data_IF_094950614869
#
_entry.id   IF_094950614869
#
_cell.length_a   1.000
_cell.length_b   1.000
_cell.length_c   1.000
_cell.angle_alpha   90.00
_cell.angle_beta   90.00
_cell.angle_gamma   90.00
#
_symmetry.space_group_name_H-M   'P 1'
#
loop_
_entity.id
_entity.type
_entity.pdbx_description
1 polymer ?
#
# COMPACT_ATOMS: atom_id res chain seq x y z
N UNK A 1 -31.35 -12.42 -0.76
CA UNK A 1 -31.62 -10.99 -0.43
C UNK A 1 -31.62 -10.15 -2.20
N UNK A 2 -32.52 -9.26 -1.84
CA UNK A 2 -33.04 -8.25 -3.34
C UNK A 2 -32.00 -7.41 -3.27
N UNK A 3 -31.75 -7.12 -4.38
CA UNK A 3 -30.79 -6.00 -4.68
C UNK A 3 -30.92 -4.62 -4.48
N UNK A 4 -31.29 -3.81 -3.33
CA UNK A 4 -31.32 -3.35 -2.82
C UNK A 4 -30.84 -3.40 -1.13
N UNK A 5 -31.10 -5.01 -0.72
CA UNK A 5 -30.46 -5.45 0.30
C UNK A 5 -28.83 -5.56 0.01
N UNK A 6 -28.38 -5.65 -0.77
CA UNK A 6 -27.06 -6.24 -1.57
C UNK A 6 -26.45 -4.76 -1.46
N UNK A 7 -26.74 -3.94 -2.29
CA UNK A 7 -26.25 -2.43 -2.21
C UNK A 7 -26.32 -1.72 -0.75
N UNK A 8 -27.00 -1.75 -0.03
CA UNK A 8 -27.40 -1.41 1.45
C UNK A 8 -25.96 -2.03 2.04
N UNK A 9 -25.82 -2.99 1.72
CA UNK A 9 -24.21 -4.28 2.27
C UNK A 9 -23.00 -3.39 2.05
N UNK A 10 -22.64 -2.88 0.22
CA UNK A 10 -22.01 -2.42 0.26
C UNK A 10 -21.68 -1.08 0.34
N UNK A 11 -22.59 -0.36 0.36
CA UNK A 11 -22.65 1.15 0.91
C UNK A 11 -22.36 1.26 2.38
N UNK A 12 -22.46 0.23 3.41
CA UNK A 12 -22.24 0.16 5.06
C UNK A 12 -21.01 -0.21 4.86
N UNK A 13 -20.22 -0.98 3.67
CA UNK A 13 -18.34 -1.32 3.92
C UNK A 13 -18.10 0.14 3.60
N UNK A 14 -18.47 0.67 2.26
CA UNK A 14 -17.80 2.01 2.16
C UNK A 14 -17.66 2.70 2.88
N UNK A 15 -18.48 3.34 3.69
CA UNK A 15 -18.68 4.56 5.14
C UNK A 15 -17.99 3.72 6.12
N UNK A 16 -17.67 2.64 6.41
CA UNK A 16 -16.81 2.20 7.43
C UNK A 16 -15.02 2.29 6.70
N UNK A 17 -15.13 1.97 5.36
CA UNK A 17 -13.70 2.24 4.52
C UNK A 17 -13.24 3.52 4.55
N UNK A 18 -14.38 4.66 4.39
CA UNK A 18 -14.54 6.35 4.57
C UNK A 18 -14.44 6.73 6.31
N UNK A 19 -14.32 6.05 7.14
CA UNK A 19 -14.73 6.64 8.33
C UNK A 19 -13.29 6.00 9.10
N UNK A 20 -12.22 5.74 8.22
CA UNK A 20 -10.60 5.34 9.25
C UNK A 20 -10.93 4.25 9.71
N UNK A 21 -11.83 3.27 9.72
CA UNK A 21 -12.37 1.86 10.64
C UNK A 21 -10.99 0.47 9.89
N UNK A 22 -10.07 1.14 9.15
CA UNK A 22 -9.10 0.07 9.00
C UNK A 22 -9.33 -1.22 7.57
N UNK A 23 -10.63 -1.25 7.27
CA UNK A 23 -10.82 -1.97 6.32
C UNK A 23 -10.63 -2.16 5.20
N UNK A 24 -9.38 -3.55 4.88
CA UNK A 24 -8.39 -3.64 3.86
C UNK A 24 -9.67 -4.18 2.84
N UNK A 25 -8.67 -4.14 1.48
CA UNK A 25 -8.82 -5.17 0.15
C UNK A 25 -9.40 -6.43 0.37
N UNK A 26 -8.87 -7.17 1.68
CA UNK A 26 -9.65 -8.47 1.91
C UNK A 26 -10.85 -8.74 2.40
N UNK A 27 -11.31 -7.35 3.03
CA UNK A 27 -12.32 -7.59 3.88
C UNK A 27 -13.93 -7.24 2.36
N UNK A 28 -13.07 -6.04 1.37
CA UNK A 28 -13.99 -5.68 0.56
C UNK A 28 -14.25 -6.95 -0.66
N UNK A 29 -13.19 -7.48 -0.76
CA UNK A 29 -13.14 -8.85 -2.03
C UNK A 29 -14.20 -10.03 -1.48
N UNK A 30 -13.80 -10.39 -0.04
CA UNK A 30 -14.71 -11.38 0.73
C UNK A 30 -16.15 -10.93 0.86
N UNK A 31 -16.65 -9.64 1.09
CA UNK A 31 -18.03 -8.98 1.09
C UNK A 31 -18.39 -9.24 -0.23
N UNK A 32 -17.91 -8.65 -1.50
CA UNK A 32 -18.17 -8.53 -2.97
C UNK A 32 -18.63 -10.12 -3.08
N UNK A 33 -17.53 -11.04 -2.55
CA UNK A 33 -17.81 -12.06 -3.36
C UNK A 33 -18.81 -13.20 -2.20
N UNK A 34 -19.47 -12.70 -1.31
CA UNK A 34 -20.82 -12.74 -0.27
C UNK A 34 -21.86 -12.26 -0.85
N UNK A 35 -22.10 -11.00 -1.41
CA UNK A 35 -23.18 -10.49 -2.35
C UNK A 35 -23.37 -10.91 -3.78
N UNK A 36 -22.40 -11.15 -4.31
CA UNK A 36 -22.20 -11.66 -5.72
C UNK A 36 -22.56 -13.08 -6.04
N UNK A 37 -21.83 -13.80 -4.87
CA UNK A 37 -22.01 -14.97 -5.01
C UNK A 37 -21.34 -15.55 -6.03
N UNK A 38 -19.81 -14.85 -5.82
CA UNK A 38 -19.14 -15.08 -6.67
C UNK A 38 -17.53 -15.35 -6.44
N UNK A 39 -16.43 -15.87 -6.88
CA UNK A 39 -15.31 -16.15 -6.71
C UNK A 39 -14.26 -14.34 -7.11
N UNK A 40 -14.18 -13.36 -6.58
CA UNK A 40 -14.05 -11.92 -6.13
C UNK A 40 -11.94 -11.96 -6.08
N UNK A 41 -11.74 -11.35 -7.41
CA UNK A 41 -10.02 -10.87 -7.41
C UNK A 41 -9.88 -9.31 -7.52
N UNK A 42 -9.10 -9.16 -6.90
CA UNK A 42 -8.92 -7.13 -6.70
C UNK A 42 -7.66 -6.92 -7.42
N UNK A 43 -7.24 -6.97 -8.53
CA UNK A 43 -5.66 -6.81 -9.21
C UNK A 43 -5.48 -5.67 -9.62
N UNK A 44 -4.21 -5.16 -9.44
CA UNK A 44 -4.14 -3.38 -9.66
C UNK A 44 -3.20 -3.47 -10.96
N UNK A 45 -3.12 -2.47 -11.73
CA UNK A 45 -2.46 -2.04 -12.62
C UNK A 45 -1.07 -2.27 -12.77
N UNK A 46 -0.37 -2.80 -11.60
CA UNK A 46 0.77 -3.58 -11.62
C UNK A 46 0.95 -4.87 -11.40
N UNK A 47 -0.04 -5.93 -11.75
CA UNK A 47 -0.55 -7.08 -11.54
C UNK A 47 -0.67 -7.70 -10.16
N UNK A 48 -0.37 -7.04 -8.78
CA UNK A 48 -0.84 -7.28 -7.82
C UNK A 48 -1.94 -7.70 -7.20
N UNK A 49 -1.94 -8.94 -6.37
CA UNK A 49 -3.45 -9.10 -6.03
C UNK A 49 -3.71 -8.69 -4.89
N UNK A 50 -4.55 -7.44 -4.61
CA UNK A 50 -4.66 -6.71 -3.14
C UNK A 50 -5.99 -7.13 -2.12
N UNK A 51 -6.53 -8.31 -2.78
CA UNK A 51 -7.44 -9.16 -2.07
C UNK A 51 -7.84 -9.76 -2.96
N UNK A 52 -8.33 -10.66 -2.42
CA UNK A 52 -9.05 -12.37 -3.04
C UNK A 52 -10.69 -12.81 -1.70
N UNK A 53 -11.69 -12.83 -1.95
CA UNK A 53 -12.70 -13.27 -2.07
C UNK A 53 -13.31 -14.75 -2.47
N UNK A 54 -13.57 -15.69 -1.79
CA UNK A 54 -13.67 -17.17 -2.14
C UNK A 54 -15.39 -17.34 -1.76
N UNK A 55 -16.20 -17.60 -2.49
CA UNK A 55 -17.38 -18.33 -2.77
C UNK A 55 -17.79 -19.38 -3.00
N UNK A 56 -16.78 -20.09 -4.01
CA UNK A 56 -16.85 -21.28 -4.36
C UNK A 56 -15.65 -22.04 -3.79
N UNK A 57 -14.91 -22.88 -3.88
CA UNK A 57 -14.03 -23.71 -3.23
C UNK A 57 -13.00 -23.99 -4.73
N UNK A 58 -12.33 -22.86 -5.40
CA UNK A 58 -12.37 -23.01 -6.70
C UNK A 58 -11.22 -21.96 -6.58
N UNK A 59 -10.05 -21.91 -6.06
CA UNK A 59 -8.84 -21.44 -5.78
C UNK A 59 -8.23 -21.31 -7.05
N UNK A 60 -7.81 -20.10 -7.60
CA UNK A 60 -6.71 -19.67 -8.69
C UNK A 60 -5.08 -19.93 -8.53
N UNK A 61 -5.17 -20.51 -6.68
CA UNK A 61 -3.53 -21.16 -6.73
C UNK A 61 -3.75 -22.69 -6.33
N UNK A 62 -2.94 -23.00 -7.19
CA UNK A 62 -2.30 -24.46 -6.61
C UNK A 62 -1.87 -24.70 -5.41
N UNK A 63 -2.39 -25.52 -4.81
CA UNK A 63 -1.55 -26.51 -3.23
C UNK A 63 -0.07 -26.06 -3.38
N UNK A 64 0.25 -25.02 -2.54
CA UNK A 64 1.48 -25.09 -2.27
C UNK A 64 2.23 -23.66 -3.24
N UNK A 65 1.85 -22.90 -4.05
CA UNK A 65 2.10 -21.54 -4.48
C UNK A 65 1.42 -20.42 -4.19
N UNK A 66 2.16 -19.86 -3.10
CA UNK A 66 1.77 -18.53 -2.37
C UNK A 66 2.20 -17.39 -3.72
N UNK A 67 1.73 -17.29 -4.86
CA UNK A 67 2.52 -16.76 -5.98
C UNK A 67 1.16 -14.99 -6.29
N UNK A 68 1.23 -14.40 -5.33
CA UNK A 68 0.70 -13.43 -5.21
C UNK A 68 0.58 -12.36 -6.77
N UNK A 69 0.79 -13.46 -7.47
CA UNK A 69 1.48 -12.72 -9.14
C UNK A 69 0.51 -13.53 -9.94
N UNK A 70 0.01 -13.16 -11.00
CA UNK A 70 -1.04 -13.27 -11.85
C UNK A 70 0.24 -14.14 -12.67
N UNK A 71 -0.56 -15.05 -13.78
CA UNK A 71 0.72 -15.32 -15.04
C UNK A 71 1.15 -14.12 -16.16
N UNK A 72 2.59 -14.28 -16.33
CA UNK A 72 2.91 -13.47 -17.05
C UNK A 72 2.27 -13.46 -18.19
N UNK A 73 1.85 -11.79 -18.86
CA UNK A 73 0.60 -11.21 -19.89
C UNK A 73 -0.56 -11.56 -19.42
N UNK A 74 -1.03 -11.87 -18.71
CA UNK A 74 -2.36 -12.05 -18.32
C UNK A 74 -3.01 -11.08 -17.93
N UNK A 75 -2.03 -9.89 -17.08
CA UNK A 75 -2.60 -9.06 -16.51
C UNK A 75 -2.73 -7.96 -17.09
N UNK A 76 -1.70 -7.58 -18.60
CA UNK A 76 -1.64 -6.32 -19.32
C UNK A 76 -2.77 -7.10 -20.11
N UNK A 77 -3.58 -7.91 -20.62
CA UNK A 77 -5.08 -8.43 -21.37
C UNK A 77 -6.20 -7.60 -20.94
N UNK A 78 -5.81 -7.82 -19.17
CA UNK A 78 -6.92 -7.65 -18.31
C UNK A 78 -6.98 -5.71 -18.66
N UNK A 79 -5.84 -4.98 -18.91
CA UNK A 79 -5.77 -3.61 -18.98
C UNK A 79 -6.27 -3.18 -20.42
N UNK A 80 -5.97 -3.83 -20.77
CA UNK A 80 -6.92 -3.75 -22.59
C UNK A 80 -8.12 -3.17 -22.63
N UNK A 81 -9.05 -4.04 -21.62
CA UNK A 81 -10.34 -4.06 -21.39
C UNK A 81 -11.45 -3.42 -20.39
N UNK A 82 -11.46 -2.03 -21.75
CA UNK A 82 -11.53 -0.73 -21.47
C UNK A 82 -13.55 -0.64 -20.50
N UNK A 83 -14.03 -1.49 -21.05
CA UNK A 83 -15.40 -1.68 -20.14
C UNK A 83 -15.22 -2.85 -19.78
N UNK A 84 -16.68 -3.32 -18.87
CA UNK A 84 -16.98 -4.55 -18.24
C UNK A 84 -17.36 -5.49 -19.40
N UNK A 85 -16.47 -6.51 -19.30
CA UNK A 85 -16.67 -7.67 -20.16
C UNK A 85 -17.43 -8.73 -19.33
N UNK A 86 -18.30 -9.36 -19.65
CA UNK A 86 -19.25 -10.00 -19.03
C UNK A 86 -18.93 -11.33 -19.32
N UNK A 87 -19.62 -12.60 -18.82
CA UNK A 87 -19.76 -13.82 -19.02
C UNK A 87 -18.64 -13.93 -19.85
N UNK A 88 -17.27 -13.92 -20.14
CA UNK A 88 -16.54 -14.68 -20.78
C UNK A 88 -16.32 -15.83 -20.20
N UNK A 89 -16.02 -16.73 -21.28
CA UNK A 89 -15.93 -18.19 -21.00
C UNK A 89 -14.44 -18.70 -20.87
N UNK A 90 -14.47 -19.54 -20.66
CA UNK A 90 -12.86 -20.43 -20.02
C UNK A 90 -12.22 -20.22 -21.52
N UNK A 91 -12.40 -20.51 -22.51
CA UNK A 91 -12.21 -20.17 -23.75
C UNK A 91 -11.66 -18.59 -24.40
N UNK A 92 -12.24 -17.58 -23.25
CA UNK A 92 -11.60 -16.40 -23.47
C UNK A 92 -10.34 -16.21 -23.32
N UNK A 93 -9.15 -14.89 -24.08
CA UNK A 93 -8.04 -14.74 -24.09
C UNK A 93 -8.25 -13.87 -22.40
N UNK A 94 -9.53 -13.67 -21.84
CA UNK A 94 -9.08 -13.05 -20.76
C UNK A 94 -9.89 -13.77 -19.56
N UNK A 95 -9.85 -15.03 -19.76
CA UNK A 95 -10.15 -16.04 -18.75
C UNK A 95 -9.16 -16.24 -17.72
N UNK A 96 -9.24 -16.18 -16.22
CA UNK A 96 -8.33 -16.18 -15.36
C UNK A 96 -8.20 -17.47 -14.80
N UNK A 97 -8.97 -18.30 -15.64
CA UNK A 97 -8.88 -19.68 -15.40
C UNK A 97 -7.71 -20.50 -15.56
N UNK A 98 -7.10 -21.80 -14.93
CA UNK A 98 -5.80 -22.34 -15.34
C UNK A 98 -5.80 -23.52 -16.41
N UNK A 99 -5.41 -23.70 -17.48
CA UNK A 99 -5.77 -24.57 -18.68
C UNK A 99 -6.08 -25.81 -18.33
N UNK A 100 -5.47 -26.32 -17.02
CA UNK A 100 -5.69 -27.36 -16.29
C UNK A 100 -7.07 -27.61 -15.74
N UNK A 101 -8.00 -26.44 -15.02
CA UNK A 101 -8.99 -26.49 -14.72
C UNK A 101 -10.22 -26.62 -15.59
N UNK A 102 -9.73 -26.53 -17.01
CA UNK A 102 -10.67 -26.41 -18.32
C UNK A 102 -11.59 -27.61 -18.38
N UNK A 103 -11.05 -28.94 -18.04
CA UNK A 103 -11.57 -30.40 -18.03
C UNK A 103 -12.84 -30.35 -16.62
N UNK A 104 -12.28 -29.37 -15.35
CA UNK A 104 -13.07 -29.85 -14.48
C UNK A 104 -14.64 -28.86 -14.27
N UNK A 105 -14.16 -27.42 -14.93
CA UNK A 105 -15.19 -26.57 -15.10
C UNK A 105 -15.45 -25.69 -16.30
N UNK A 106 -16.06 -26.81 -17.41
CA UNK A 106 -16.14 -26.08 -18.56
C UNK A 106 -17.25 -24.93 -19.03
N UNK A 107 -18.01 -24.87 -17.59
CA UNK A 107 -19.18 -23.81 -17.63
C UNK A 107 -18.75 -22.65 -16.92
N UNK A 108 -17.37 -22.09 -16.64
CA UNK A 108 -16.99 -21.45 -15.45
C UNK A 108 -17.16 -20.02 -16.79
N UNK A 109 -17.90 -18.73 -15.93
CA UNK A 109 -17.57 -17.64 -16.42
C UNK A 109 -16.54 -16.61 -15.75
N UNK A 110 -16.40 -15.80 -16.25
CA UNK A 110 -15.53 -14.72 -15.97
C UNK A 110 -16.14 -13.59 -16.48
N UNK A 111 -15.60 -12.66 -15.44
CA UNK A 111 -16.57 -10.84 -15.51
C UNK A 111 -15.27 -10.23 -15.21
N UNK A 112 -15.15 -9.87 -15.84
CA UNK A 112 -14.27 -8.03 -16.01
C UNK A 112 -14.52 -6.85 -15.48
N UNK A 113 -14.23 -6.35 -14.79
CA UNK A 113 -14.69 -5.14 -14.04
C UNK A 113 -13.66 -4.26 -14.02
N UNK A 114 -13.64 -3.00 -15.00
CA UNK A 114 -12.43 -1.90 -15.10
C UNK A 114 -12.42 -1.38 -13.81
N UNK A 115 -11.39 -0.59 -12.89
CA UNK A 115 -10.98 -0.31 -11.90
C UNK A 115 -10.52 0.94 -12.15
N UNK A 116 -11.35 2.59 -12.68
CA UNK A 116 -11.22 3.49 -12.50
C UNK A 116 -11.48 4.09 -11.88
N UNK A 117 -10.63 5.30 -11.47
CA UNK A 117 -11.05 6.36 -10.82
C UNK A 117 -10.04 7.48 -11.33
N UNK A 118 -10.89 8.81 -11.27
CA UNK A 118 -9.74 10.09 -11.24
C UNK A 118 -9.25 9.91 -12.71
N UNK A 119 -10.23 9.58 -13.35
CA UNK A 119 -9.80 9.49 -14.96
C UNK A 119 -8.88 8.59 -15.25
N UNK A 120 -7.95 7.86 -14.34
CA UNK A 120 -7.05 6.80 -14.58
C UNK A 120 -7.85 5.53 -14.32
N UNK A 121 -6.60 4.26 -15.01
CA UNK A 121 -7.08 3.01 -14.59
C UNK A 121 -6.77 2.52 -13.74
N UNK A 122 -7.19 2.06 -12.28
CA UNK A 122 -6.45 1.76 -10.96
C UNK A 122 -5.98 0.01 -10.75
N UNK A 123 -6.91 -0.92 -11.90
CA UNK A 123 -6.98 -1.94 -11.53
C UNK A 123 -8.25 -2.40 -12.44
N UNK A 124 -8.30 -4.05 -12.47
CA UNK A 124 -9.02 -4.63 -12.54
C UNK A 124 -9.68 -5.33 -11.60
N UNK A 125 -11.59 -5.88 -11.03
CA UNK A 125 -11.99 -6.25 -10.49
C UNK A 125 -12.49 -7.68 -11.19
N UNK A 126 -12.18 -8.80 -11.01
CA UNK A 126 -12.54 -9.82 -11.57
C UNK A 126 -13.36 -10.42 -10.59
N UNK A 127 -14.39 -11.48 -11.46
CA UNK A 127 -15.63 -12.18 -10.99
C UNK A 127 -15.22 -13.57 -11.55
N UNK A 128 -15.62 -14.64 -11.11
CA UNK A 128 -15.31 -15.83 -11.53
C UNK A 128 -16.32 -16.91 -10.77
N UNK A 129 -17.29 -17.32 -11.65
CA UNK A 129 -18.36 -18.28 -11.15
C UNK A 129 -18.40 -19.63 -11.68
N UNK A 130 -18.55 -20.79 -11.17
CA UNK A 130 -18.56 -21.95 -11.76
C UNK A 130 -19.93 -22.72 -12.72
N UNK A 131 -20.68 -21.69 -12.16
CA UNK A 131 -21.73 -22.84 -12.80
C UNK A 131 -22.90 -21.47 -12.96
N UNK A 132 -23.60 -20.77 -13.83
CA UNK A 132 -24.48 -20.06 -14.37
C UNK A 132 -23.88 -18.38 -14.93
N UNK A 133 -24.42 -18.07 -15.38
CA UNK A 133 -24.44 -16.63 -15.90
C UNK A 133 -24.41 -15.06 -14.86
N UNK A 134 -23.38 -14.34 -14.83
CA UNK A 134 -23.53 -13.00 -14.41
C UNK A 134 -24.83 -12.30 -15.12
N UNK A 135 -25.84 -12.14 -14.29
CA UNK A 135 -26.95 -10.64 -14.91
C UNK A 135 -26.73 -9.33 -14.20
N UNK A 136 -27.89 -8.82 -15.22
CA UNK A 136 -27.62 -7.49 -14.80
C UNK A 136 -27.53 -6.84 -13.29
N UNK A 137 -27.95 -7.76 -12.44
CA UNK A 137 -28.30 -7.36 -11.37
C UNK A 137 -26.96 -8.06 -10.45
N UNK A 138 -25.59 -8.68 -10.62
CA UNK A 138 -25.04 -9.16 -10.52
C UNK A 138 -23.72 -8.24 -11.29
N UNK A 139 -24.03 -7.27 -12.36
CA UNK A 139 -23.00 -6.46 -13.26
C UNK A 139 -22.93 -5.08 -12.42
N UNK A 140 -23.89 -4.59 -11.80
CA UNK A 140 -24.59 -3.34 -11.10
C UNK A 140 -23.94 -3.48 -10.47
N UNK A 141 -23.84 -4.81 -9.13
CA UNK A 141 -22.87 -4.59 -7.70
C UNK A 141 -21.65 -4.86 -7.92
N UNK A 142 -21.16 -5.63 -9.21
CA UNK A 142 -19.85 -5.40 -9.83
C UNK A 142 -19.00 -3.95 -9.75
N UNK A 143 -19.90 -3.49 -10.75
CA UNK A 143 -19.26 -1.77 -10.90
C UNK A 143 -19.62 -0.99 -9.98
N UNK A 144 -20.40 -1.23 -8.99
CA UNK A 144 -20.74 0.05 -7.89
C UNK A 144 -19.31 -0.80 -7.29
N UNK A 145 -19.46 -1.90 -7.07
CA UNK A 145 -17.95 -2.65 -5.85
C UNK A 145 -16.65 -2.00 -6.76
N UNK A 146 -16.21 -2.13 -8.40
CA UNK A 146 -15.09 -1.40 -8.92
C UNK A 146 -14.60 0.16 -8.48
N UNK A 147 -16.17 0.77 -7.94
CA UNK A 147 -15.77 2.15 -8.30
C UNK A 147 -15.38 2.25 -6.80
N UNK A 148 -15.75 1.95 -6.02
CA UNK A 148 -15.76 1.65 -4.68
C UNK A 148 -14.17 1.25 -3.95
N UNK A 149 -13.70 -0.06 -4.62
CA UNK A 149 -12.37 0.03 -4.73
C UNK A 149 -11.72 0.98 -5.01
N UNK A 150 -11.82 1.36 -6.22
CA UNK A 150 -10.92 2.74 -6.91
C UNK A 150 -11.61 3.75 -5.76
N UNK A 151 -11.99 4.35 -5.23
CA UNK A 151 -12.22 5.27 -4.41
C UNK A 151 -11.18 4.74 -3.07
N UNK A 152 -11.33 3.91 -2.87
CA UNK A 152 -10.47 3.20 -1.52
C UNK A 152 -8.68 3.39 -2.36
N UNK A 153 -8.43 3.11 -3.44
CA UNK A 153 -6.95 3.00 -3.59
C UNK A 153 -6.71 4.54 -4.27
N UNK A 154 -7.53 5.49 -4.63
CA UNK A 154 -7.07 6.73 -4.29
C UNK A 154 -6.55 7.59 -3.13
N UNK A 155 -7.70 7.19 -2.13
CA UNK A 155 -7.77 7.74 -0.71
C UNK A 155 -5.84 6.86 -0.36
N UNK A 156 -6.00 5.42 -0.20
CA UNK A 156 -4.85 5.30 0.50
C UNK A 156 -3.34 5.79 -0.19
N UNK A 157 -3.90 6.05 -1.30
CA UNK A 157 -2.39 6.68 -2.14
C UNK A 157 -2.68 8.67 -1.91
N UNK A 158 -3.20 8.99 -1.56
CA UNK A 158 -3.32 10.26 -0.81
C UNK A 158 -3.09 10.39 0.68
N UNK A 159 -3.56 9.25 1.13
CA UNK A 159 -2.65 9.24 2.50
C UNK A 159 -1.10 8.58 2.73
N UNK A 160 -0.75 7.56 1.58
CA UNK A 160 0.46 7.50 1.68
C UNK A 160 1.63 9.15 1.23
N UNK A 161 0.84 10.11 0.37
CA UNK A 161 1.34 11.16 -0.14
C UNK A 161 1.71 12.04 1.07
N UNK A 162 0.39 12.24 2.19
CA UNK A 162 0.12 13.19 2.72
C UNK A 162 1.32 13.01 3.77
N UNK A 163 1.34 11.52 4.64
CA UNK A 163 2.26 11.13 4.94
C UNK A 163 3.92 11.39 4.87
N UNK A 164 4.48 11.10 3.78
CA UNK A 164 5.26 11.31 2.86
C UNK A 164 5.91 12.83 3.11
N UNK A 165 5.10 13.83 2.44
CA UNK A 165 4.75 14.98 2.35
C UNK A 165 5.11 15.61 3.75
N UNK A 166 4.45 15.24 5.28
CA UNK A 166 4.78 15.74 6.48
C UNK A 166 5.68 14.77 6.96
N UNK A 167 6.42 13.93 6.81
CA UNK A 167 7.43 13.48 7.01
C UNK A 167 9.02 14.26 6.86
N UNK A 168 8.75 14.31 4.70
CA UNK A 168 9.30 15.77 4.94
C UNK A 168 9.45 16.77 5.50
N UNK A 169 8.49 17.77 5.20
CA UNK A 169 8.43 18.90 6.22
C UNK A 169 9.11 18.69 7.10
N UNK A 170 8.56 17.78 8.42
CA UNK A 170 9.42 17.50 9.89
C UNK A 170 10.97 17.68 9.76
N UNK A 171 11.07 16.41 8.35
CA UNK A 171 13.19 16.45 8.64
C UNK A 171 13.10 18.47 8.53
N UNK A 172 12.56 19.05 7.31
CA UNK A 172 12.77 20.36 6.95
C UNK A 172 12.82 21.24 7.94
N UNK A 173 11.70 21.34 8.43
CA UNK A 173 12.10 22.34 9.77
C UNK A 173 12.69 21.33 11.09
N UNK A 174 13.02 20.63 11.21
CA UNK A 174 13.94 20.17 11.86
C UNK A 174 15.69 20.30 11.87
N UNK A 175 15.64 20.20 10.30
CA UNK A 175 16.84 21.16 10.38
C UNK A 175 17.24 22.25 9.79
N UNK A 176 16.15 23.72 10.02
CA UNK A 176 16.33 24.46 10.11
C UNK A 176 16.04 25.02 10.76
N UNK A 177 15.71 24.51 12.02
CA UNK A 177 16.15 24.70 13.44
C UNK A 177 17.53 24.79 14.26
N UNK A 178 18.43 24.17 13.08
CA UNK A 178 19.72 23.90 13.70
C UNK A 178 20.85 25.02 13.01
N UNK A 179 21.52 25.33 14.26
CA UNK A 179 22.72 26.04 13.56
C UNK A 179 23.65 25.43 12.47
N UNK A 180 24.74 26.04 11.90
CA UNK A 180 25.52 25.63 11.15
C UNK A 180 26.61 24.38 11.47
N UNK A 181 27.13 24.96 12.97
CA UNK A 181 27.53 24.04 13.73
C UNK A 181 26.93 22.86 14.03
N UNK A 182 25.58 23.20 14.06
CA UNK A 182 24.66 21.65 14.67
C UNK A 182 24.54 21.19 13.53
N UNK A 183 24.41 22.09 12.50
CA UNK A 183 24.28 20.73 11.03
C UNK A 183 25.39 19.80 11.03
N UNK A 184 26.75 20.41 11.00
CA UNK A 184 28.10 19.55 10.65
C UNK A 184 27.95 18.66 11.60
N UNK A 185 28.14 19.04 12.87
CA UNK A 185 27.63 17.90 14.10
C UNK A 185 26.76 16.57 13.83
N UNK A 186 25.27 16.92 13.35
CA UNK A 186 24.70 15.66 12.84
C UNK A 186 25.24 15.30 11.11
N UNK A 187 25.80 15.72 10.70
CA UNK A 187 26.33 15.30 9.79
C UNK A 187 27.09 13.91 9.82
N UNK A 188 27.95 14.35 10.72
CA UNK A 188 29.21 13.91 11.54
C UNK A 188 28.62 12.60 12.01
N UNK A 189 27.60 12.81 12.98
CA UNK A 189 26.78 11.59 13.27
C UNK A 189 26.27 10.64 13.07
N UNK A 190 25.58 11.16 11.51
CA UNK A 190 24.41 10.07 10.62
C UNK A 190 26.30 9.57 9.84
N UNK A 191 26.92 9.74 9.56
CA UNK A 191 28.08 9.11 9.07
C UNK A 191 28.49 7.72 10.01
N UNK A 192 28.47 8.08 11.26
CA UNK A 192 28.98 7.05 11.97
C UNK A 192 28.13 6.06 12.70
N UNK A 193 26.50 6.24 12.18
CA UNK A 193 25.54 5.46 12.27
C UNK A 193 25.40 4.26 11.31
N UNK A 194 25.71 3.31 11.81
CA UNK A 194 24.86 2.15 10.58
C UNK A 194 23.96 1.92 10.53
N UNK A 195 23.53 2.28 9.58
CA UNK A 195 21.57 2.13 8.88
C UNK A 195 20.85 3.00 10.09
N UNK A 196 20.06 3.08 10.83
CA UNK A 196 18.84 3.66 11.65
C UNK A 196 19.29 3.82 12.91
N UNK A 197 20.02 2.94 13.71
CA UNK A 197 20.32 3.82 14.67
C UNK A 197 21.77 2.73 15.27
N UNK A 198 22.28 3.34 16.23
CA UNK A 198 23.46 3.35 17.04
C UNK A 198 23.70 3.67 18.43
N UNK A 199 25.02 3.53 19.04
CA UNK A 199 25.58 4.27 20.71
C UNK A 199 26.57 5.30 19.44
N UNK A 200 26.52 6.26 20.13
CA UNK A 200 27.16 7.52 20.15
C UNK A 200 27.79 7.91 21.27
N UNK A 201 29.08 8.35 21.37
CA UNK A 201 29.74 8.79 22.54
C UNK A 201 30.19 10.67 21.79
N UNK A 202 29.51 11.32 22.83
CA UNK A 202 29.36 12.78 22.46
C UNK A 202 31.31 13.46 22.22
N UNK A 203 31.96 12.85 23.29
CA UNK A 203 33.26 13.46 23.72
C UNK A 203 33.84 13.22 22.64
N UNK A 204 33.78 11.81 22.08
CA UNK A 204 35.11 11.17 21.06
C UNK A 204 34.72 12.04 19.80
N UNK A 205 33.03 12.19 19.36
CA UNK A 205 32.65 12.73 18.04
C UNK A 205 32.87 14.46 18.29
N UNK A 206 33.15 14.67 19.41
CA UNK A 206 33.27 16.44 19.44
C UNK A 206 34.52 16.92 18.80
N UNK A 207 35.47 15.59 19.27
CA UNK A 207 37.02 15.48 19.32
C UNK A 207 37.43 15.52 17.50
N UNK A 208 36.70 15.01 17.08
CA UNK A 208 36.58 14.23 15.66
C UNK A 208 36.55 15.66 14.88
N UNK A 209 35.39 15.74 15.16
CA UNK A 209 34.97 16.76 14.35
C UNK A 209 35.31 18.73 14.34
N UNK A 210 36.23 18.63 15.64
CA UNK A 210 36.59 19.66 16.06
C UNK A 210 35.30 20.71 16.85
N UNK A 211 34.74 20.09 16.81
CA UNK A 211 33.21 20.80 17.63
C UNK A 211 33.05 20.95 19.15
N UNK A 212 32.49 21.89 19.84
CA UNK A 212 32.29 21.62 21.26
C UNK A 212 30.88 20.33 21.58
N UNK A 213 31.30 19.86 22.74
CA UNK A 213 30.23 18.39 23.03
C UNK A 213 29.21 19.48 23.30
N UNK A 214 28.41 20.46 23.63
CA UNK A 214 27.27 21.55 23.95
C UNK A 214 26.98 21.27 22.40
N UNK A 215 27.45 21.40 21.44
CA UNK A 215 26.56 21.88 20.06
C UNK A 215 26.04 20.44 19.62
N UNK A 216 26.85 19.28 19.96
CA UNK A 216 25.96 18.11 19.58
C UNK A 216 24.85 17.34 20.68
N UNK A 217 25.07 17.81 21.58
CA UNK A 217 24.01 17.53 22.49
C UNK A 217 22.72 18.15 22.29
N UNK A 218 23.08 19.52 22.04
CA UNK A 218 21.68 20.88 21.74
C UNK A 218 21.08 20.29 20.27
N UNK A 219 21.95 19.95 19.19
CA UNK A 219 21.28 19.51 18.07
C UNK A 219 20.61 18.08 18.31
N UNK A 220 20.98 17.38 18.67
CA UNK A 220 20.35 15.88 19.40
C UNK A 220 19.32 15.88 20.00
N UNK A 221 19.45 17.22 20.84
CA UNK A 221 18.15 17.80 21.71
C UNK A 221 17.02 18.47 20.90
N UNK A 222 17.23 19.27 19.76
CA UNK A 222 16.22 19.84 19.03
C UNK A 222 16.02 18.53 17.99
N UNK A 223 16.62 18.00 17.21
CA UNK A 223 15.92 16.77 16.48
C UNK A 223 15.29 15.90 17.18
N UNK A 224 15.51 15.54 18.78
CA UNK A 224 14.67 14.80 19.53
C UNK A 224 12.70 15.44 19.63
N UNK A 225 13.18 17.19 19.98
CA UNK A 225 11.84 18.05 20.43
C UNK A 225 11.40 17.82 19.27
N UNK A 226 11.94 17.87 17.67
CA UNK A 226 10.70 17.68 16.57
C UNK A 226 9.95 16.33 16.38
N UNK A 227 11.07 15.26 16.99
CA UNK A 227 10.18 14.07 16.58
C UNK A 227 10.93 13.43 15.35
N UNK A 228 12.21 13.93 15.18
CA UNK A 228 13.03 13.28 14.14
C UNK A 228 13.57 12.12 14.33
N UNK A 229 14.26 12.44 15.51
CA UNK A 229 15.19 11.15 16.15
C UNK A 229 14.85 11.00 17.30
N UNK A 230 14.83 9.66 18.15
CA UNK A 230 14.66 9.12 19.64
C UNK A 230 16.33 9.61 20.42
N UNK A 231 16.54 10.05 21.42
CA UNK A 231 18.08 10.12 22.24
C UNK A 231 17.34 9.11 23.45
N UNK A 232 18.62 8.68 23.88
CA UNK A 232 18.52 7.90 25.05
C UNK A 232 19.61 7.63 25.56
N UNK A 233 20.32 8.51 26.66
CA UNK A 233 21.50 8.82 27.28
C UNK A 233 21.73 6.96 28.06
N UNK A 234 23.00 6.73 28.14
CA UNK A 234 23.49 5.64 28.55
C UNK A 234 24.36 5.67 29.65
N UNK A 235 24.91 7.04 30.14
CA UNK A 235 25.51 7.50 30.99
C UNK A 235 27.03 7.64 30.59
N UNK A 236 27.73 7.14 31.27
CA UNK A 236 29.11 6.81 30.84
C UNK A 236 29.51 6.01 29.28
N UNK A 237 28.62 5.44 28.45
CA UNK A 237 28.74 4.43 27.49
C UNK A 237 27.91 4.89 26.19
N UNK A 238 27.92 6.28 26.35
CA UNK A 238 27.59 6.55 25.60
C UNK A 238 25.67 7.19 25.30
N UNK A 239 25.37 7.78 24.08
CA UNK A 239 24.00 7.81 23.91
C UNK A 239 23.57 6.88 22.68
N UNK A 240 22.58 6.44 23.00
CA UNK A 240 22.13 5.32 22.26
C UNK A 240 20.91 6.52 21.27
N UNK A 241 20.72 6.66 20.10
CA UNK A 241 20.42 7.38 18.77
C UNK A 241 19.50 6.27 17.43
N UNK A 242 17.98 6.63 17.75
CA UNK A 242 17.40 6.10 16.74
C UNK A 242 16.59 7.20 15.63
N UNK A 243 16.44 7.25 14.52
CA UNK A 243 15.85 7.95 13.72
C UNK A 243 15.01 7.42 13.18
N UNK A 244 13.78 8.22 13.49
CA UNK A 244 12.41 7.76 13.31
C UNK A 244 11.51 8.08 11.93
N UNK A 245 12.54 9.41 11.69
CA UNK A 245 11.87 9.90 10.69
C UNK A 245 12.90 9.16 8.75
N UNK A 246 11.78 8.70 7.83
CA UNK A 246 12.83 7.63 7.00
C UNK A 246 13.10 8.54 6.08
N UNK A 247 12.62 10.05 5.96
CA UNK A 247 12.82 11.15 4.81
C UNK A 247 14.31 12.01 5.14
N UNK A 248 14.57 11.72 7.08
CA UNK A 248 15.71 12.73 7.26
C UNK A 248 16.77 12.41 6.59
N UNK A 249 17.45 11.54 6.11
CA UNK A 249 18.96 11.35 5.86
C UNK A 249 18.69 11.86 4.68
N UNK A 250 17.91 11.79 3.74
CA UNK A 250 17.69 11.98 2.54
C UNK A 250 17.49 13.39 2.34
N UNK A 251 16.85 14.29 3.29
CA UNK A 251 16.89 15.82 3.30
C UNK A 251 18.19 16.45 4.01
N UNK A 252 18.51 15.33 4.72
CA UNK A 252 20.18 16.11 5.22
C UNK A 252 21.35 15.86 4.17
N UNK A 253 20.89 15.09 3.33
CA UNK A 253 21.94 15.33 2.20
C UNK A 253 21.86 16.46 0.69
N UNK A 254 20.37 16.89 1.01
CA UNK A 254 20.50 17.80 0.25
C UNK A 254 21.21 18.95 0.67
N UNK A 255 20.91 19.66 1.61
CA UNK A 255 22.16 20.65 2.64
C UNK A 255 23.35 20.41 2.21
N UNK A 256 23.99 19.69 2.15
CA UNK A 256 25.40 18.93 1.62
C UNK A 256 25.59 19.96 0.78
N UNK A 257 24.71 20.14 -0.16
CA UNK A 257 24.95 20.51 -1.77
C UNK A 257 24.71 22.02 -2.05
N UNK A 258 23.89 22.42 -0.79
CA UNK A 258 23.84 24.02 -1.38
C UNK A 258 24.40 24.58 -0.38
#
# INVERSE_FOLDING_TARGET
>A
MNLLEKTRKINVMLQKTMGGSGVGFQDLARLLSEVISANVYIITADGSILGSGMNQEISLHEEGRSSTQLQEGVHQKLLEATQTLANEPITSPYSLVPKEMNSIFPQMMTTIVPINAGGSRLGTLVLLRAYGQFETEDLILGEIGATVIGMKIVRQRTEQIENEVRDKTFAKIALSSLSYSEQIAIEKIMEQLDAREGLLVASQLADQAGLTRSVIVNALRKLASAGVLESRSLGMKGTYIKVLNDKFPSELAKWKTS
#
